data_IF_588528309822
#
_entry.id   IF_588528309822
#
_cell.length_a   1.000
_cell.length_b   1.000
_cell.length_c   1.000
_cell.angle_alpha   90.00
_cell.angle_beta   90.00
_cell.angle_gamma   90.00
#
_symmetry.space_group_name_H-M   'P 1'
#
loop_
_entity.id
_entity.type
_entity.pdbx_description
1 polymer ?
#
# COMPACT_ATOMS: atom_id res chain seq x y z
N UNK A 1 1.85 -18.24 1.03
CA UNK A 1 2.53 -19.42 2.10
C UNK A 1 1.29 -19.14 3.08
N UNK A 2 0.65 -20.35 3.49
CA UNK A 2 -0.17 -19.90 5.17
C UNK A 2 0.75 -20.29 5.85
N UNK A 3 0.59 -20.01 7.08
CA UNK A 3 0.94 -20.71 8.53
C UNK A 3 0.51 -19.98 9.85
N UNK A 4 0.49 -21.06 10.46
CA UNK A 4 -0.39 -20.55 12.42
C UNK A 4 0.80 -20.44 13.01
N UNK A 5 0.90 -19.84 14.51
CA UNK A 5 2.01 -20.23 14.89
C UNK A 5 1.21 -19.28 16.14
N UNK A 6 1.96 -19.50 17.52
CA UNK A 6 1.63 -18.38 18.62
C UNK A 6 2.08 -17.29 18.81
N UNK A 7 1.80 -16.02 19.32
CA UNK A 7 2.95 -15.16 19.44
C UNK A 7 2.33 -14.14 21.36
N UNK A 8 3.06 -14.44 22.22
CA UNK A 8 2.70 -15.00 23.20
C UNK A 8 1.68 -15.50 23.52
N UNK A 9 0.22 -14.63 24.07
CA UNK A 9 -1.00 -15.03 24.22
C UNK A 9 -2.36 -15.31 23.19
N UNK A 10 -1.42 -14.50 21.60
CA UNK A 10 -2.28 -14.66 20.60
C UNK A 10 -1.91 -15.51 19.50
N UNK A 11 -2.63 -16.35 19.06
CA UNK A 11 -2.57 -17.37 17.75
C UNK A 11 -3.00 -16.02 16.67
N UNK A 12 -1.49 -16.67 15.56
CA UNK A 12 -1.54 -15.70 14.43
C UNK A 12 -1.95 -16.42 13.15
N UNK A 13 -2.77 -16.10 12.02
CA UNK A 13 -2.86 -17.05 11.32
C UNK A 13 -2.38 -16.03 9.91
N UNK A 14 -1.27 -16.71 9.43
CA UNK A 14 -0.52 -15.47 8.54
C UNK A 14 -0.32 -15.91 7.43
N UNK A 15 -0.86 -15.33 6.30
CA UNK A 15 -0.86 -15.26 5.25
C UNK A 15 0.23 -14.42 4.27
N UNK A 16 1.17 -14.87 3.23
CA UNK A 16 2.37 -14.10 2.61
C UNK A 16 2.17 -14.27 1.12
N UNK A 17 1.86 -13.46 0.38
CA UNK A 17 1.30 -13.94 -0.85
C UNK A 17 2.84 -13.04 -1.79
N UNK A 18 3.02 -13.80 -2.80
CA UNK A 18 4.07 -13.44 -3.46
C UNK A 18 3.74 -12.26 -4.81
N UNK A 19 2.00 -12.31 -4.87
CA UNK A 19 1.77 -10.97 -6.00
C UNK A 19 -0.17 -11.10 -5.42
N UNK A 20 -0.29 -10.30 -6.10
CA UNK A 20 -1.81 -9.84 -5.89
C UNK A 20 -2.72 -11.04 -7.08
N UNK A 21 -1.99 -11.52 -7.81
CA UNK A 21 -2.91 -12.67 -8.91
C UNK A 21 -2.80 -14.15 -7.90
N UNK A 22 -1.48 -14.41 -7.30
CA UNK A 22 -1.77 -15.49 -6.11
C UNK A 22 -2.37 -15.33 -5.32
N UNK A 23 -2.85 -14.15 -4.52
CA UNK A 23 -4.10 -13.73 -3.37
C UNK A 23 -5.17 -14.31 -4.09
N UNK A 24 -5.68 -13.53 -5.48
CA UNK A 24 -6.74 -13.89 -5.86
C UNK A 24 -7.25 -14.89 -6.53
N UNK A 25 -6.53 -15.87 -7.21
CA UNK A 25 -6.32 -16.94 -7.65
C UNK A 25 -6.84 -18.23 -5.95
N UNK A 26 -6.36 -17.77 -5.19
CA UNK A 26 -6.33 -18.70 -3.80
C UNK A 26 -7.92 -18.28 -3.49
N UNK A 27 -8.69 -16.55 -3.13
CA UNK A 27 -9.74 -16.62 -2.57
C UNK A 27 -10.73 -17.19 -3.21
N UNK A 28 -10.20 -17.22 -4.91
CA UNK A 28 -11.58 -17.84 -5.57
C UNK A 28 -11.78 -18.89 -5.77
N UNK A 29 -10.88 -19.57 -5.54
CA UNK A 29 -10.72 -21.30 -5.28
C UNK A 29 -10.58 -21.72 -3.38
N UNK A 30 -10.47 -21.07 -3.09
CA UNK A 30 -10.98 -21.79 -1.48
C UNK A 30 -12.11 -21.73 -1.15
N UNK A 31 -12.19 -22.66 -0.13
CA UNK A 31 -13.53 -23.41 0.30
C UNK A 31 -13.38 -22.18 1.49
N UNK A 32 -14.86 -21.83 1.93
CA UNK A 32 -15.62 -21.05 2.81
C UNK A 32 -15.05 -22.16 3.91
N UNK A 33 -14.64 -21.63 5.28
CA UNK A 33 -14.34 -22.52 6.48
C UNK A 33 -16.17 -22.24 7.11
N UNK A 34 -16.04 -23.91 7.76
CA UNK A 34 -17.37 -24.00 8.59
C UNK A 34 -17.61 -22.94 9.48
N UNK A 35 -17.04 -22.11 9.71
CA UNK A 35 -17.63 -21.31 10.84
C UNK A 35 -18.37 -20.10 10.30
N UNK A 36 -18.21 -20.18 9.08
CA UNK A 36 -19.14 -18.85 7.89
C UNK A 36 -19.91 -19.63 7.28
N UNK A 37 -20.15 -21.14 7.37
CA UNK A 37 -20.95 -21.65 6.58
C UNK A 37 -22.69 -20.96 6.26
N UNK A 38 -22.54 -20.29 7.62
CA UNK A 38 -24.17 -19.93 7.55
C UNK A 38 -24.49 -18.58 8.23
N UNK A 39 -23.27 -17.90 7.70
CA UNK A 39 -23.33 -16.18 7.82
C UNK A 39 -23.73 -15.77 6.54
N UNK A 40 -24.17 -14.50 6.12
CA UNK A 40 -23.97 -13.80 5.29
C UNK A 40 -22.10 -13.45 5.05
N UNK A 41 -22.00 -13.40 4.00
CA UNK A 41 -19.88 -13.92 3.65
C UNK A 41 -19.97 -12.34 2.86
N UNK A 42 -18.47 -12.40 2.43
CA UNK A 42 -17.88 -11.31 1.40
C UNK A 42 -18.38 -11.42 -0.16
N UNK A 43 -18.93 -12.88 -0.35
CA UNK A 43 -19.45 -13.11 -1.69
C UNK A 43 -20.43 -12.63 -2.13
N UNK A 44 -21.80 -12.60 -1.07
CA UNK A 44 -23.37 -11.98 -1.58
C UNK A 44 -23.06 -10.65 -2.35
N UNK A 45 -24.31 -10.53 -2.95
CA UNK A 45 -24.26 -9.07 -3.67
C UNK A 45 -24.69 -7.71 -3.10
N UNK A 46 -24.11 -6.84 -3.26
CA UNK A 46 -24.53 -5.83 -2.58
C UNK A 46 -25.53 -4.93 -3.47
N UNK A 47 -26.39 -3.62 -3.64
CA UNK A 47 -27.12 -2.53 -3.81
C UNK A 47 -25.98 -1.54 -4.90
N UNK A 48 -26.80 -1.19 -6.04
CA UNK A 48 -25.61 -0.61 -6.77
C UNK A 48 -25.13 1.24 -5.28
N UNK A 49 -25.61 1.20 -5.43
CA UNK A 49 -25.20 2.64 -4.27
C UNK A 49 -25.00 2.45 -2.98
N UNK A 50 -24.06 0.95 -2.65
CA UNK A 50 -23.43 0.62 -1.92
C UNK A 50 -22.83 1.59 -1.24
N UNK A 51 -22.26 2.60 -0.11
CA UNK A 51 -21.34 2.82 -0.04
C UNK A 51 -20.21 2.52 1.37
N UNK A 52 -20.36 0.83 1.78
CA UNK A 52 -19.95 0.16 2.09
C UNK A 52 -18.88 -0.50 1.13
N UNK A 53 -19.19 -1.53 0.60
CA UNK A 53 -18.28 -2.42 -0.47
C UNK A 53 -17.82 -1.25 -1.39
N UNK A 54 -18.56 -0.70 -1.93
CA UNK A 54 -18.34 0.00 -3.51
C UNK A 54 -18.10 -0.53 -4.53
N UNK A 55 -18.56 -2.07 -4.49
CA UNK A 55 -18.54 -3.32 -5.87
C UNK A 55 -19.97 -3.92 -5.67
N UNK A 56 -20.56 -4.30 -6.59
CA UNK A 56 -21.88 -5.13 -6.19
C UNK A 56 -21.67 -6.81 -5.98
N UNK A 57 -20.20 -7.03 -6.59
CA UNK A 57 -20.28 -8.75 -7.02
C UNK A 57 -18.71 -9.11 -6.59
N UNK A 58 -18.69 -10.07 -5.97
CA UNK A 58 -17.23 -10.52 -5.68
C UNK A 58 -16.12 -10.58 -6.97
N UNK A 59 -16.69 -11.17 -8.06
CA UNK A 59 -15.89 -11.15 -9.32
C UNK A 59 -16.07 -10.02 -9.69
N UNK A 60 -16.51 -8.55 -9.23
CA UNK A 60 -16.20 -6.88 -9.99
C UNK A 60 -15.02 -6.39 -8.92
N UNK A 61 -15.30 -6.97 -7.78
CA UNK A 61 -13.72 -6.53 -6.87
C UNK A 61 -12.23 -7.46 -6.96
N UNK A 62 -12.82 -8.44 -7.77
CA UNK A 62 -11.69 -9.47 -8.34
C UNK A 62 -11.04 -8.33 -9.85
N UNK A 63 -12.01 -8.73 -10.50
CA UNK A 63 -12.25 -7.63 -11.92
C UNK A 63 -11.09 -6.16 -11.61
N UNK A 64 -11.53 -5.12 -10.61
CA UNK A 64 -10.80 -4.44 -10.71
C UNK A 64 -9.86 -4.53 -10.13
N UNK A 65 -9.60 -5.09 -9.24
CA UNK A 65 -8.12 -5.36 -8.61
C UNK A 65 -7.00 -6.39 -9.54
N UNK A 66 -7.35 -6.84 -10.49
CA UNK A 66 -6.62 -7.55 -11.43
C UNK A 66 -6.29 -6.37 -12.55
N UNK A 67 -6.74 -5.65 -13.24
CA UNK A 67 -7.13 -4.85 -14.17
C UNK A 67 -6.69 -3.36 -13.98
N UNK A 68 -7.08 -3.04 -12.70
CA UNK A 68 -6.73 -1.28 -12.69
C UNK A 68 -7.79 -0.52 -13.15
N UNK A 69 -8.68 -0.95 -13.79
CA UNK A 69 -9.53 -0.33 -14.99
C UNK A 69 -10.47 0.02 -13.97
N UNK A 70 -10.72 1.39 -13.38
CA UNK A 70 -12.16 1.63 -12.54
C UNK A 70 -12.28 3.12 -12.63
N UNK A 71 -13.05 4.15 -12.29
CA UNK A 71 -13.51 5.52 -12.26
C UNK A 71 -12.76 6.24 -11.21
N UNK A 72 -12.46 5.61 -9.70
CA UNK A 72 -12.03 5.81 -8.81
C UNK A 72 -10.10 6.16 -8.83
N UNK A 73 -9.79 5.83 -9.75
CA UNK A 73 -7.94 5.90 -9.98
C UNK A 73 -7.89 7.26 -10.89
N UNK A 74 -8.26 7.73 -11.37
CA UNK A 74 -8.06 9.40 -12.16
C UNK A 74 -8.58 10.27 -10.57
N UNK A 75 -9.47 9.85 -9.45
CA UNK A 75 -9.52 10.59 -8.82
C UNK A 75 -8.26 10.25 -8.02
N UNK A 76 -7.86 9.59 -7.57
CA UNK A 76 -6.38 8.86 -7.22
C UNK A 76 -5.18 10.13 -7.64
N UNK A 77 -5.15 9.75 -8.86
CA UNK A 77 -4.39 10.60 -9.71
C UNK A 77 -4.39 11.77 -9.79
N UNK A 78 -5.52 12.40 -9.52
CA UNK A 78 -5.44 14.16 -9.06
C UNK A 78 -5.43 14.26 -7.49
N UNK A 79 -5.87 13.66 -6.87
CA UNK A 79 -5.12 13.68 -5.31
C UNK A 79 -3.62 13.39 -5.04
N UNK A 80 -3.45 12.45 -5.47
CA UNK A 80 -1.43 12.48 -5.87
C UNK A 80 -0.62 13.87 -6.22
N UNK A 81 -1.39 14.64 -7.49
CA UNK A 81 -1.17 15.32 -8.12
C UNK A 81 -1.17 16.65 -7.12
N UNK A 82 -2.30 16.80 -6.73
CA UNK A 82 -2.42 17.76 -5.16
C UNK A 82 -1.58 17.41 -4.36
N UNK A 83 -1.26 16.50 -3.56
CA UNK A 83 0.07 16.31 -2.88
C UNK A 83 1.60 16.44 -3.07
N UNK A 84 1.63 15.94 -4.47
CA UNK A 84 3.32 16.12 -5.48
C UNK A 84 3.18 18.00 -5.10
N UNK A 85 2.17 18.33 -6.03
CA UNK A 85 2.78 20.17 -5.75
C UNK A 85 2.85 21.27 -4.67
N UNK A 86 1.93 20.41 -3.74
CA UNK A 86 2.70 20.94 -2.16
C UNK A 86 3.99 20.33 -1.69
N UNK A 87 4.23 19.39 -2.22
CA UNK A 87 5.71 19.13 -1.78
C UNK A 87 6.76 19.98 -1.84
N UNK A 88 7.88 20.29 -0.93
CA UNK A 88 8.93 20.62 -1.16
C UNK A 88 10.03 19.67 -1.09
N UNK A 89 10.60 19.08 -1.98
CA UNK A 89 11.17 18.37 -2.01
C UNK A 89 12.75 18.91 -2.90
N UNK A 90 13.98 18.41 -1.75
CA UNK A 90 15.29 18.95 -1.80
C UNK A 90 15.55 18.18 -3.52
N UNK A 91 15.40 18.50 -4.71
CA UNK A 91 15.69 17.78 -5.78
C UNK A 91 17.20 18.84 -6.11
N UNK A 92 18.26 17.76 -5.97
CA UNK A 92 19.80 18.08 -6.35
C UNK A 92 19.69 18.02 -7.72
N UNK A 93 20.23 18.59 -8.44
CA UNK A 93 20.81 18.14 -10.33
C UNK A 93 21.47 17.07 -9.89
N UNK A 94 21.40 15.98 -10.56
CA UNK A 94 22.48 15.20 -10.73
C UNK A 94 23.55 15.59 -12.10
N UNK A 95 24.91 15.37 -11.09
CA UNK A 95 25.74 16.13 -12.86
C UNK A 95 25.93 15.19 -13.24
N UNK A 96 25.75 15.56 -15.16
CA UNK A 96 25.98 14.53 -15.82
C UNK A 96 27.70 14.96 -16.32
N UNK A 97 27.88 14.00 -17.26
CA UNK A 97 29.39 14.28 -17.73
C UNK A 97 29.72 13.49 -19.13
N UNK A 98 30.22 13.51 -19.74
CA UNK A 98 30.49 12.63 -21.33
C UNK A 98 31.24 11.88 -21.16
N UNK A 99 30.98 10.98 -22.08
CA UNK A 99 30.92 9.45 -22.14
C UNK A 99 31.37 8.89 -23.49
N UNK A 100 31.91 7.99 -23.90
CA UNK A 100 31.84 7.13 -24.94
C UNK A 100 30.56 6.18 -25.28
N UNK A 101 29.84 5.98 -24.12
CA UNK A 101 28.55 5.40 -23.92
C UNK A 101 27.46 6.25 -22.80
N UNK A 102 26.61 6.27 -22.89
CA UNK A 102 25.71 7.17 -22.33
C UNK A 102 24.12 6.73 -22.58
N UNK A 103 23.09 7.16 -21.61
CA UNK A 103 21.78 6.97 -22.12
C UNK A 103 21.17 7.97 -22.70
N UNK A 104 21.83 9.58 -23.26
CA UNK A 104 21.42 9.98 -24.55
C UNK A 104 22.49 10.23 -25.14
N UNK A 105 22.69 10.98 -26.46
CA UNK A 105 23.41 11.31 -27.13
C UNK A 105 23.66 12.54 -27.09
N UNK A 106 24.81 13.38 -27.26
CA UNK A 106 25.40 14.72 -27.29
C UNK A 106 25.00 15.31 -28.80
N UNK A 107 24.35 15.27 -29.73
CA UNK A 107 24.30 15.97 -30.72
C UNK A 107 25.87 16.84 -31.50
N UNK A 108 25.71 17.55 -31.01
CA UNK A 108 26.90 18.69 -30.72
C UNK A 108 28.00 17.70 -30.71
N UNK A 109 28.54 17.36 -29.99
CA UNK A 109 29.70 16.90 -29.86
C UNK A 109 30.05 15.58 -30.75
N UNK A 110 29.27 14.73 -31.07
CA UNK A 110 29.27 14.13 -32.20
C UNK A 110 29.58 14.44 -33.82
N UNK A 111 28.88 15.18 -33.93
CA UNK A 111 29.34 16.35 -35.06
C UNK A 111 30.61 17.11 -35.17
N UNK A 112 30.94 17.35 -34.56
CA UNK A 112 32.18 17.78 -34.03
C UNK A 112 33.56 16.57 -33.95
N UNK A 113 32.99 15.59 -34.31
CA UNK A 113 33.45 13.98 -34.40
C UNK A 113 34.30 13.87 -32.94
N UNK A 114 33.79 14.76 -31.73
CA UNK A 114 34.21 13.88 -30.14
C UNK A 114 34.01 12.79 -30.14
N UNK A 115 34.98 11.46 -29.63
CA UNK A 115 34.42 10.41 -28.95
C UNK A 115 33.88 10.49 -27.66
N UNK A 116 33.50 11.60 -26.95
CA UNK A 116 33.05 11.40 -25.90
C UNK A 116 31.54 12.58 -26.25
N UNK A 117 30.56 11.50 -27.03
CA UNK A 117 29.75 12.17 -27.86
C UNK A 117 27.89 11.52 -27.14
N UNK A 118 28.32 11.33 -25.68
CA UNK A 118 27.25 10.45 -24.99
C UNK A 118 27.57 11.03 -23.64
N UNK A 119 26.32 11.61 -23.43
CA UNK A 119 25.54 12.01 -22.13
C UNK A 119 25.69 10.90 -21.16
N UNK A 120 26.59 10.54 -19.90
CA UNK A 120 26.13 9.68 -19.08
C UNK A 120 26.42 10.28 -17.15
N UNK A 121 25.91 9.61 -16.38
CA UNK A 121 25.19 9.96 -15.14
C UNK A 121 26.16 8.80 -14.45
N UNK A 122 26.97 9.30 -13.00
CA UNK A 122 27.37 8.32 -11.98
C UNK A 122 26.42 7.19 -11.62
N UNK A 123 27.11 6.00 -11.65
CA UNK A 123 25.67 5.12 -10.69
C UNK A 123 25.28 5.58 -9.26
N UNK A 124 24.48 6.40 -9.02
CA UNK A 124 24.22 6.04 -7.24
C UNK A 124 23.76 4.64 -6.93
N UNK A 125 23.94 3.85 -5.77
CA UNK A 125 23.55 3.05 -4.96
C UNK A 125 22.58 3.77 -4.40
N UNK A 126 21.05 3.61 -4.44
CA UNK A 126 20.27 4.03 -3.42
C UNK A 126 19.97 2.96 -2.48
N UNK A 127 20.00 4.16 -1.46
CA UNK A 127 19.34 3.48 0.07
C UNK A 127 18.11 3.27 0.33
N UNK A 128 17.64 2.18 1.10
CA UNK A 128 16.09 1.50 0.71
C UNK A 128 15.93 2.32 2.24
N UNK A 129 14.65 2.66 1.62
CA UNK A 129 13.55 2.88 2.72
C UNK A 129 12.41 1.72 2.67
N UNK A 130 11.85 1.02 3.66
CA UNK A 130 10.77 0.29 3.45
C UNK A 130 9.52 0.82 4.19
N UNK A 131 8.48 1.13 3.49
CA UNK A 131 7.29 1.43 3.91
C UNK A 131 5.98 0.52 4.55
N UNK A 132 5.38 0.20 5.48
CA UNK A 132 4.72 -1.16 5.68
C UNK A 132 3.55 -0.09 6.23
N UNK A 133 2.33 -0.50 5.13
CA UNK A 133 0.91 -0.12 4.63
C UNK A 133 -0.15 -0.96 5.42
N UNK A 134 -0.66 -1.02 6.87
CA UNK A 134 -1.64 -1.76 7.39
C UNK A 134 -2.83 -1.28 6.23
N UNK A 135 -3.50 -2.49 5.56
CA UNK A 135 -4.54 -1.73 5.19
C UNK A 135 -6.36 -1.72 5.62
N UNK A 136 -5.81 -2.83 6.93
CA UNK A 136 -7.30 -2.68 7.85
C UNK A 136 -8.13 -1.65 7.97
N UNK A 137 -9.54 -1.04 8.12
CA UNK A 137 -9.99 -0.27 8.91
C UNK A 137 -10.94 -0.44 9.56
N UNK A 138 -11.57 0.32 10.61
CA UNK A 138 -12.92 -0.29 11.10
C UNK A 138 -13.59 0.10 9.97
N UNK A 139 -15.18 -0.32 10.34
CA UNK A 139 -16.47 -0.73 9.44
C UNK A 139 -16.88 0.65 9.34
N UNK A 140 -16.70 1.42 10.39
CA UNK A 140 -17.33 3.00 10.06
C UNK A 140 -16.45 3.48 9.12
N UNK A 141 -15.20 3.53 8.68
CA UNK A 141 -14.10 4.31 8.10
C UNK A 141 -14.77 5.02 6.55
N UNK A 142 -15.33 5.79 6.40
CA UNK A 142 -15.62 6.36 4.86
C UNK A 142 -14.54 6.15 3.68
N UNK A 143 -14.78 5.94 2.68
CA UNK A 143 -14.44 5.86 1.44
C UNK A 143 -13.18 6.98 1.12
N UNK A 144 -13.72 8.47 1.37
CA UNK A 144 -12.90 9.34 1.36
C UNK A 144 -11.57 9.39 1.98
N UNK A 145 -11.36 8.63 3.72
CA UNK A 145 -10.31 8.41 4.52
C UNK A 145 -9.21 7.52 3.59
N UNK A 146 -9.96 6.50 2.93
CA UNK A 146 -9.39 5.36 2.70
C UNK A 146 -8.55 5.60 1.56
N UNK A 147 -9.33 6.76 0.41
CA UNK A 147 -8.75 7.18 -0.92
C UNK A 147 -7.67 8.23 -0.52
N UNK A 148 -7.70 8.98 0.80
CA UNK A 148 -6.73 9.86 0.76
C UNK A 148 -5.75 9.29 1.32
N UNK A 149 -5.78 8.63 2.45
CA UNK A 149 -4.41 7.80 2.97
C UNK A 149 -3.73 6.84 1.76
N UNK A 150 -4.60 6.36 0.71
CA UNK A 150 -3.92 5.65 -0.06
C UNK A 150 -3.08 6.70 -1.17
N UNK A 151 -3.51 7.76 -1.41
CA UNK A 151 -3.10 8.87 -2.43
C UNK A 151 -1.54 9.36 -1.61
N UNK A 152 -1.68 9.71 -0.44
CA UNK A 152 -0.87 9.99 0.43
C UNK A 152 0.26 9.46 0.43
N UNK A 153 0.14 7.67 0.60
CA UNK A 153 0.90 6.75 0.75
C UNK A 153 1.74 7.04 -0.41
N UNK A 154 0.94 6.93 -1.85
CA UNK A 154 1.68 6.79 -3.02
C UNK A 154 2.38 7.77 -3.51
N UNK A 155 2.52 8.85 -2.73
CA UNK A 155 2.65 10.40 -3.00
C UNK A 155 4.07 10.56 -2.48
N UNK A 156 4.01 9.65 -1.20
CA UNK A 156 4.98 9.69 -0.17
C UNK A 156 6.33 8.75 -0.74
N UNK A 157 5.94 7.78 -1.42
CA UNK A 157 6.64 6.88 -2.01
C UNK A 157 7.32 7.04 -3.23
N UNK A 158 6.60 7.98 -3.85
CA UNK A 158 7.04 8.63 -5.07
C UNK A 158 7.81 9.64 -4.98
N UNK A 159 7.73 10.66 -3.54
CA UNK A 159 8.60 11.61 -3.28
C UNK A 159 10.27 10.98 -3.20
N UNK A 160 9.98 10.18 -2.08
CA UNK A 160 11.01 8.93 -1.22
C UNK A 160 12.40 8.28 -2.79
N UNK A 161 11.37 8.48 -3.49
CA UNK A 161 12.35 7.91 -4.77
C UNK A 161 12.74 8.76 -5.33
N UNK A 162 12.12 10.27 -5.49
CA UNK A 162 12.62 11.33 -6.65
C UNK A 162 13.44 12.23 -6.17
N UNK A 163 13.72 11.38 -4.23
CA UNK A 163 14.80 12.40 -3.43
C UNK A 163 16.26 11.40 -3.84
N UNK A 164 16.52 10.51 -4.29
CA UNK A 164 17.55 9.08 -4.47
C UNK A 164 17.26 7.94 -3.69
N UNK A 165 16.31 7.87 -2.78
CA UNK A 165 15.86 6.32 -2.14
C UNK A 165 15.33 5.20 -3.04
N UNK A 166 15.57 4.08 -2.87
CA UNK A 166 14.34 3.30 -2.77
C UNK A 166 13.58 3.00 -2.47
N UNK A 167 12.45 2.69 -2.91
CA UNK A 167 11.00 2.29 -1.59
C UNK A 167 10.78 0.90 -2.11
N UNK A 168 10.44 0.25 -0.84
CA UNK A 168 10.01 -1.07 -0.27
C UNK A 168 8.75 -0.54 0.50
N UNK A 169 7.61 -0.98 -0.78
CA UNK A 169 6.59 -1.00 -0.49
C UNK A 169 5.64 -2.50 0.13
N UNK A 170 5.33 -2.40 1.14
CA UNK A 170 4.79 -3.65 2.26
C UNK A 170 3.20 -3.46 2.51
N UNK A 171 2.71 -3.99 1.61
CA UNK A 171 0.88 -3.67 2.02
C UNK A 171 0.47 -5.19 2.83
N UNK A 172 -0.02 -4.83 3.62
CA UNK A 172 -0.34 -5.74 4.43
C UNK A 172 -1.99 -5.56 4.92
N UNK A 173 -3.26 -6.47 5.42
CA UNK A 173 -3.85 -6.48 6.25
C UNK A 173 -3.76 -7.23 7.61
N UNK A 174 -4.24 -6.60 8.75
CA UNK A 174 -3.68 -6.97 10.31
C UNK A 174 -4.90 -6.74 11.11
N UNK A 175 -5.26 -7.54 11.46
CA UNK A 175 -6.65 -7.69 12.49
C UNK A 175 -6.99 -8.47 13.75
N UNK A 176 -7.41 -7.93 14.26
CA UNK A 176 -7.13 -9.16 15.68
C UNK A 176 -8.82 -8.68 16.19
N UNK A 177 -8.71 -10.09 16.92
CA UNK A 177 -10.13 -10.19 17.27
C UNK A 177 -9.66 -11.82 18.29
N UNK A 178 -10.08 -10.88 19.81
CA UNK A 178 -9.80 -11.92 21.11
C UNK A 178 -8.68 -12.11 20.96
N UNK A 179 -8.28 -13.53 21.21
CA UNK A 179 -6.70 -14.05 20.93
C UNK A 179 -6.21 -14.22 19.54
N UNK A 180 -7.02 -14.18 18.70
CA UNK A 180 -6.71 -13.93 17.10
C UNK A 180 -5.93 -12.96 16.31
N UNK A 181 -4.68 -13.50 15.35
CA UNK A 181 -4.30 -12.22 15.04
C UNK A 181 -4.67 -12.43 13.53
N UNK A 182 -5.18 -12.21 12.24
CA UNK A 182 -5.15 -12.58 11.07
C UNK A 182 -4.42 -11.81 10.56
N UNK A 183 -3.47 -12.20 9.60
CA UNK A 183 -1.72 -11.06 8.53
C UNK A 183 -2.37 -12.10 7.49
N UNK A 184 -2.97 -10.97 6.32
CA UNK A 184 -2.29 -10.82 5.01
C UNK A 184 -1.12 -10.55 4.48
N UNK A 185 0.37 -10.42 4.02
CA UNK A 185 1.06 -9.67 3.56
C UNK A 185 1.42 -9.82 1.80
N UNK A 186 1.90 -8.89 1.78
CA UNK A 186 2.60 -8.51 0.14
C UNK A 186 3.02 -7.81 -0.20
N UNK A 187 4.93 -7.65 -0.74
CA UNK A 187 5.31 -6.63 -1.33
C UNK A 187 4.85 -6.02 -2.52
N UNK A 188 4.02 -5.14 -2.84
CA UNK A 188 3.42 -4.68 -3.66
C UNK A 188 4.53 -3.75 -4.45
N UNK A 189 5.55 -3.10 -3.87
CA UNK A 189 6.59 -2.62 -4.99
C UNK A 189 7.98 -3.49 -4.28
N UNK A 190 8.65 -3.29 -5.36
CA UNK A 190 10.31 -3.76 -4.82
C UNK A 190 11.01 -2.76 -5.33
N UNK A 191 12.16 -2.54 -4.41
CA UNK A 191 13.18 -1.85 -4.76
C UNK A 191 13.46 -1.33 -6.16
N UNK A 192 13.80 -2.23 -6.54
CA UNK A 192 13.78 -1.90 -7.78
C UNK A 192 13.22 -1.70 -8.75
N UNK A 193 11.65 -2.04 -8.38
CA UNK A 193 10.15 -1.82 -9.11
C UNK A 193 9.96 -0.22 -9.33
N UNK A 194 9.62 0.08 -10.78
CA UNK A 194 9.35 1.88 -10.32
C UNK A 194 7.55 1.30 -10.14
N UNK A 195 7.28 2.47 -9.36
CA UNK A 195 5.69 2.54 -8.59
C UNK A 195 4.96 2.35 -9.58
N UNK A 196 4.30 1.54 -9.57
CA UNK A 196 2.96 1.03 -10.84
C UNK A 196 1.71 2.05 -9.71
N UNK A 197 1.03 3.17 -10.23
CA UNK A 197 -0.36 3.44 -9.66
C UNK A 197 -1.34 2.61 -9.73
N UNK A 198 -1.76 2.03 -10.85
CA UNK A 198 -3.03 1.18 -11.56
C UNK A 198 -2.74 0.13 -10.43
N UNK A 199 -1.19 -0.59 -10.49
CA UNK A 199 -1.97 -1.92 -9.66
C UNK A 199 -1.96 -1.53 -7.87
N UNK A 200 -1.46 -0.34 -7.60
CA UNK A 200 -1.71 0.11 -6.34
C UNK A 200 -2.89 0.96 -5.86
N UNK A 201 -3.73 1.13 -6.82
CA UNK A 201 -4.88 1.64 -6.94
C UNK A 201 -5.58 1.02 -5.58
N UNK A 202 -6.61 -0.43 -6.31
CA UNK A 202 -7.69 -1.17 -5.67
C UNK A 202 -6.87 -1.31 -3.89
N UNK A 203 -5.65 -2.09 -3.58
CA UNK A 203 -5.30 -2.58 -2.17
C UNK A 203 -4.93 -1.31 -1.39
N UNK A 204 -4.51 0.11 -2.03
CA UNK A 204 -4.52 1.51 -1.11
C UNK A 204 -5.57 2.09 -1.10
N UNK A 205 -6.64 2.28 -1.97
CA UNK A 205 -7.79 2.99 -2.40
C UNK A 205 -9.45 2.91 -1.83
N UNK A 206 -9.18 1.18 -2.37
CA UNK A 206 -11.00 0.95 -3.06
C UNK A 206 -11.29 0.52 -1.71
N UNK A 207 -12.50 0.65 -0.76
CA UNK A 207 -13.16 -0.31 0.32
C UNK A 207 -13.30 -2.33 0.35
N UNK A 208 -13.76 -2.19 -0.86
CA UNK A 208 -14.05 -3.93 -1.09
C UNK A 208 -12.05 -3.93 -1.12
N UNK A 209 -11.05 -3.79 -1.25
CA UNK A 209 -9.89 -4.47 -1.11
C UNK A 209 -10.05 -5.19 0.57
N UNK A 210 -10.32 -4.49 1.42
CA UNK A 210 -10.42 -5.03 2.70
C UNK A 210 -11.84 -5.88 3.16
N UNK A 211 -13.03 -5.12 2.39
CA UNK A 211 -14.14 -5.66 3.22
C UNK A 211 -14.96 -6.80 1.92
N UNK A 212 -14.31 -6.94 1.04
CA UNK A 212 -14.44 -7.63 -0.09
C UNK A 212 -13.42 -9.16 -0.34
N UNK A 213 -12.49 -8.41 -0.36
CA UNK A 213 -11.08 -9.71 -0.98
C UNK A 213 -10.48 -10.05 0.61
N UNK A 214 -9.96 -9.42 1.44
CA UNK A 214 -9.56 -9.61 2.69
C UNK A 214 -10.47 -10.57 3.33
N UNK A 215 -11.49 -9.78 3.48
CA UNK A 215 -12.76 -10.68 4.43
C UNK A 215 -13.05 -12.10 3.98
N UNK A 216 -12.99 -12.09 2.32
CA UNK A 216 -13.19 -13.49 2.12
C UNK A 216 -11.91 -14.20 2.01
N UNK A 217 -10.69 -13.84 2.46
CA UNK A 217 -9.47 -14.42 2.81
C UNK A 217 -9.79 -14.99 4.60
N UNK A 218 -10.39 -13.82 5.66
CA UNK A 218 -10.68 -14.62 6.87
C UNK A 218 -11.72 -15.55 6.66
N UNK A 219 -12.55 -15.60 5.91
CA UNK A 219 -13.96 -16.71 5.58
C UNK A 219 -13.40 -18.16 5.05
N UNK A 220 -12.31 -18.02 4.59
CA UNK A 220 -11.82 -19.42 3.78
C UNK A 220 -10.01 -19.71 4.43
N UNK A 221 -10.19 -18.98 5.73
CA UNK A 221 -8.72 -19.22 6.91
C UNK A 221 -9.36 -20.78 7.63
N UNK A 222 -8.11 -21.36 7.14
CA UNK A 222 -8.31 -23.26 7.90
C UNK A 222 -8.61 -22.56 9.74
N UNK A 223 -9.32 -23.08 10.41
CA UNK A 223 -9.37 -23.19 11.76
C UNK A 223 -9.73 -21.84 12.24
N UNK A 224 -10.15 -20.93 11.56
CA UNK A 224 -10.92 -19.37 11.86
C UNK A 224 -11.77 -19.56 12.70
N UNK A 225 -12.22 -18.94 13.96
CA UNK A 225 -12.64 -18.82 15.07
C UNK A 225 -13.98 -18.45 14.46
N UNK A 226 -15.31 -18.74 15.24
CA UNK A 226 -16.73 -18.37 14.88
C UNK A 226 -17.25 -16.87 15.30
N UNK A 227 -16.04 -16.30 16.22
CA UNK A 227 -15.98 -14.97 17.20
C UNK A 227 -15.57 -13.80 15.39
N UNK A 228 -15.06 -14.41 14.75
CA UNK A 228 -14.88 -13.62 13.87
C UNK A 228 -15.61 -13.34 12.47
N UNK A 229 -16.83 -14.13 13.07
CA UNK A 229 -18.61 -13.99 11.83
C UNK A 229 -19.23 -12.25 12.34
N UNK A 230 -18.73 -11.99 12.99
CA UNK A 230 -19.29 -10.97 13.20
C UNK A 230 -19.12 -8.99 13.20
N UNK A 231 -18.00 -9.26 12.71
CA UNK A 231 -16.79 -8.16 12.48
C UNK A 231 -15.94 -8.20 11.82
N UNK A 232 -15.16 -9.44 11.38
CA UNK A 232 -14.75 -9.76 10.68
C UNK A 232 -13.04 -8.93 11.52
N UNK A 233 -13.15 -8.90 13.19
CA UNK A 233 -11.99 -8.40 13.80
C UNK A 233 -11.90 -6.94 13.74
N UNK A 234 -10.57 -6.01 13.94
CA UNK A 234 -10.30 -4.80 14.22
C UNK A 234 -8.79 -4.52 13.80
N UNK A 235 -8.57 -3.63 13.43
CA UNK A 235 -7.23 -3.19 13.51
C UNK A 235 -6.67 -3.22 14.06
N UNK A 236 -5.61 -4.06 14.14
CA UNK A 236 -4.07 -4.29 14.79
C UNK A 236 -3.44 -3.03 15.25
N UNK A 237 -2.91 -2.91 16.41
CA UNK A 237 -2.50 -1.21 16.87
C UNK A 237 -1.20 -1.74 16.55
N UNK A 238 -0.20 -0.44 16.28
CA UNK A 238 0.83 -0.39 15.59
C UNK A 238 2.35 -1.13 16.66
N UNK A 239 1.96 -1.25 18.05
CA UNK A 239 2.86 -2.17 18.55
C UNK A 239 2.62 -3.58 18.41
N UNK A 240 1.30 -4.19 18.27
CA UNK A 240 1.40 -5.35 17.39
C UNK A 240 1.58 -6.02 16.40
N UNK A 241 1.45 -4.93 15.94
CA UNK A 241 1.92 -4.70 14.04
C UNK A 241 3.57 -4.94 14.07
N UNK A 242 4.17 -4.13 14.56
CA UNK A 242 5.56 -4.44 14.50
C UNK A 242 6.41 -5.92 15.14
N UNK A 243 5.33 -5.81 16.44
CA UNK A 243 5.74 -7.04 17.29
C UNK A 243 5.79 -8.59 15.98
N UNK A 244 4.45 -8.70 15.61
CA UNK A 244 4.11 -9.94 14.90
C UNK A 244 4.68 -9.82 13.17
N UNK A 245 5.41 -8.44 12.75
CA UNK A 245 6.21 -8.51 11.79
C UNK A 245 7.22 -8.57 11.98
N UNK A 246 8.09 -8.73 13.42
CA UNK A 246 9.25 -8.39 13.77
C UNK A 246 10.12 -7.12 12.94
N UNK A 247 9.19 -6.04 13.30
CA UNK A 247 9.83 -4.70 12.91
C UNK A 247 10.59 -3.91 14.13
N UNK A 248 11.87 -3.45 13.01
CA UNK A 248 12.37 -2.16 14.78
C UNK A 248 11.90 -1.02 14.74
N UNK A 249 12.16 -0.36 15.97
CA UNK A 249 11.67 1.17 15.57
C UNK A 249 11.55 1.58 14.98
N UNK A 250 12.96 1.84 14.22
CA UNK A 250 12.88 2.53 13.05
C UNK A 250 11.95 2.30 11.67
N UNK A 251 11.39 1.42 11.81
CA UNK A 251 10.36 0.93 10.22
C UNK A 251 9.32 1.83 10.43
N UNK A 252 9.15 1.96 8.83
CA UNK A 252 7.96 3.26 8.73
C UNK A 252 6.48 2.46 8.78
N UNK A 253 6.22 2.67 9.62
CA UNK A 253 4.62 1.86 10.03
C UNK A 253 3.61 2.64 9.68
N UNK A 254 3.07 2.86 8.17
CA UNK A 254 2.14 4.57 7.81
C UNK A 254 0.77 4.44 8.54
N UNK A 255 0.73 5.45 9.02
CA UNK A 255 -0.07 5.65 10.06
C UNK A 255 -1.87 5.39 9.76
N UNK A 256 -2.38 4.66 10.49
CA UNK A 256 -3.49 4.75 9.89
C UNK A 256 -4.93 5.77 10.25
N UNK A 257 -5.56 5.87 9.51
CA UNK A 257 -6.97 7.09 9.33
C UNK A 257 -7.16 7.37 10.47
N UNK A 258 -6.82 7.08 12.26
CA UNK A 258 -8.04 7.43 13.00
C UNK A 258 -6.41 8.15 13.64
N UNK A 259 -5.35 7.21 13.75
CA UNK A 259 -4.09 7.75 14.03
C UNK A 259 -3.71 9.10 13.48
N UNK A 260 -3.48 9.38 12.41
CA UNK A 260 -3.21 10.80 11.52
C UNK A 260 -4.38 11.76 11.51
N UNK A 261 -5.53 11.36 12.20
CA UNK A 261 -7.29 11.76 12.01
C UNK A 261 -6.77 12.79 10.58
N UNK A 262 -7.36 11.44 9.75
CA UNK A 262 -7.61 11.56 8.56
C UNK A 262 -8.90 12.26 8.39
N UNK A 263 -9.38 13.44 7.86
CA UNK A 263 -11.16 13.56 7.29
C UNK A 263 -11.51 13.36 5.85
N UNK A 264 -10.52 13.06 5.09
CA UNK A 264 -11.59 12.86 4.07
C UNK A 264 -11.32 14.31 3.18
N UNK A 265 -11.39 15.85 3.27
CA UNK A 265 -11.58 17.00 3.25
C UNK A 265 -10.38 17.32 1.87
N UNK A 266 -9.31 17.53 2.60
CA UNK A 266 -8.32 18.58 1.84
C UNK A 266 -6.91 17.25 1.74
N UNK A 267 -6.73 16.79 0.66
CA UNK A 267 -5.88 15.53 1.09
C UNK A 267 -4.21 16.54 1.39
N UNK A 268 -4.14 17.41 1.17
CA UNK A 268 -2.96 18.31 1.54
C UNK A 268 -2.65 18.22 2.63
N UNK A 269 -3.84 18.90 3.54
CA UNK A 269 -3.92 18.91 5.54
C UNK A 269 -3.85 17.32 5.81
N UNK A 270 -4.44 16.67 4.92
CA UNK A 270 -4.40 15.24 5.81
C UNK A 270 -2.76 14.19 5.40
N UNK A 271 -2.24 15.01 4.08
CA UNK A 271 -0.70 15.07 4.00
C UNK A 271 0.02 15.11 4.81
N UNK A 272 -0.25 16.42 5.38
CA UNK A 272 0.34 17.20 6.87
C UNK A 272 0.61 16.46 8.17
N UNK A 273 -0.87 15.87 8.61
CA UNK A 273 -0.69 14.89 9.56
C UNK A 273 0.16 13.69 9.54
N UNK A 274 -0.12 13.17 8.34
CA UNK A 274 0.54 11.73 8.15
C UNK A 274 1.88 12.62 8.34
N UNK A 275 2.51 13.21 7.12
CA UNK A 275 4.09 13.15 7.44
C UNK A 275 4.42 13.93 8.45
N UNK A 276 3.81 14.61 9.71
CA UNK A 276 4.09 15.01 11.20
C UNK A 276 4.43 13.81 11.63
N UNK A 277 4.10 12.47 11.26
CA UNK A 277 3.77 11.11 12.02
C UNK A 277 5.39 10.16 11.31
N UNK A 278 5.18 10.28 10.18
CA UNK A 278 6.40 9.72 9.56
C UNK A 278 7.59 10.21 9.25
N UNK A 279 7.85 11.89 8.95
CA UNK A 279 8.95 12.43 9.26
C UNK A 279 10.36 11.99 9.77
N UNK A 280 9.88 11.90 11.35
CA UNK A 280 11.37 11.62 12.33
C UNK A 280 11.50 10.25 12.16
N UNK A 281 11.13 9.17 11.20
CA UNK A 281 11.26 7.95 11.46
C UNK A 281 12.69 7.81 9.80
N UNK A 282 12.12 9.16 8.81
CA UNK A 282 12.44 8.89 7.94
C UNK A 282 14.13 9.48 7.64
N UNK A 283 15.16 8.95 6.87
CA UNK A 283 15.97 9.58 6.60
C UNK A 283 16.41 11.37 6.38
N UNK A 284 16.85 12.04 6.94
CA UNK A 284 16.75 13.62 7.44
C UNK A 284 16.69 14.47 5.32
N UNK A 285 17.32 13.62 4.74
CA UNK A 285 17.21 14.22 3.08
C UNK A 285 15.83 13.55 2.30
N UNK A 286 15.24 12.32 2.59
CA UNK A 286 14.17 11.74 2.76
C UNK A 286 12.60 12.26 3.56
N UNK A 287 12.51 13.41 3.82
CA UNK A 287 11.90 14.09 4.77
C UNK A 287 11.09 14.68 3.99
N UNK A 288 9.36 14.56 4.35
CA UNK A 288 8.40 15.08 3.07
C UNK A 288 7.81 16.43 3.97
N UNK A 289 8.50 17.18 3.06
CA UNK A 289 7.98 18.88 3.90
C UNK A 289 7.16 19.12 2.78
N UNK A 290 5.87 20.04 3.10
CA UNK A 290 4.82 20.40 2.44
C UNK A 290 5.42 22.46 2.51
N UNK A 291 4.71 22.72 1.57
CA UNK A 291 5.20 23.91 1.15
C UNK A 291 3.83 25.19 1.79
#
# INVERSE_FOLDING_TARGET
MFRTYRHGDKRVMHFTFASLDEFLTYVQQAETAPAFATVETSLQETPEDDQFMMTRSFDEAVKICRFGDHDGFDELMRLVGEVRRALDLPLESQRTFHDYVGFAPDVKAYLEGSPLSMVNMPPRKKRRVALYLNTSCDGSTRRALIMHRGAVALAAAEAIELVGFSVDLHVFEMSENDCDVHVSEFLLKDPDERVNPQKLYFPLCHPSWVRRLNFRLIETTPGIGGHWTGTYGYPAEVPLVRDVLGLGADAIVFPSAKDARIEGENVVEDARRIFALINPLLPERAQLKLR
#
